data_IF_695814538298
#
_entry.id   IF_695814538298
#
_cell.length_a   1.000
_cell.length_b   1.000
_cell.length_c   1.000
_cell.angle_alpha   90.00
_cell.angle_beta   90.00
_cell.angle_gamma   90.00
#
_symmetry.space_group_name_H-M   'P 1'
#
loop_
_entity.id
_entity.type
_entity.pdbx_description
1 polymer ?
#
# COMPACT_ATOMS: atom_id res chain seq x y z
N UNK A 1 -23.70 -19.88 -0.44
CA UNK A 1 -23.38 -18.89 -1.78
C UNK A 1 -23.35 -17.35 -1.35
N UNK A 2 -24.24 -16.81 -1.40
CA UNK A 2 -24.66 -15.38 -0.67
C UNK A 2 -23.29 -15.00 0.16
N UNK A 3 -22.77 -15.69 1.38
CA UNK A 3 -22.21 -15.49 2.43
C UNK A 3 -20.59 -15.04 2.05
N UNK A 4 -20.31 -16.18 1.42
CA UNK A 4 -19.19 -16.18 0.32
C UNK A 4 -18.65 -15.09 -0.38
N UNK A 5 -19.82 -14.29 -1.42
CA UNK A 5 -19.17 -13.37 -1.87
C UNK A 5 -19.72 -11.96 -1.13
N UNK A 6 -20.90 -11.78 -0.11
CA UNK A 6 -20.49 -10.78 0.94
C UNK A 6 -19.22 -10.74 1.34
N UNK A 7 -18.52 -11.81 2.36
CA UNK A 7 -17.27 -11.69 2.47
C UNK A 7 -15.96 -10.88 1.25
N UNK A 8 -16.10 -11.16 0.02
CA UNK A 8 -15.61 -11.30 -0.76
C UNK A 8 -15.50 -9.73 -1.21
N UNK A 9 -17.17 -9.15 -1.04
CA UNK A 9 -17.28 -8.06 -1.35
C UNK A 9 -16.47 -6.71 -0.44
N UNK A 10 -16.92 -7.32 0.42
CA UNK A 10 -16.14 -6.67 2.23
C UNK A 10 -14.55 -6.55 1.93
N UNK A 11 -13.99 -7.20 1.53
CA UNK A 11 -12.09 -7.77 1.36
C UNK A 11 -12.66 -6.30 0.38
N UNK A 12 -13.18 -6.74 -1.05
CA UNK A 12 -13.15 -5.62 -2.05
C UNK A 12 -13.15 -4.23 -1.36
N UNK A 13 -13.90 -3.80 -0.90
CA UNK A 13 -14.20 -2.34 -0.13
C UNK A 13 -13.30 -1.94 0.40
N UNK A 14 -12.75 -3.02 1.32
CA UNK A 14 -11.48 -2.09 2.47
C UNK A 14 -10.42 -2.05 1.58
N UNK A 15 -9.92 -3.25 0.45
CA UNK A 15 -8.90 -2.82 -0.61
C UNK A 15 -8.96 -1.89 -1.31
N UNK A 16 -10.15 -1.33 -2.20
CA UNK A 16 -10.69 0.11 -2.42
C UNK A 16 -10.26 1.23 -1.37
N UNK A 17 -10.46 1.19 -0.30
CA UNK A 17 -10.19 2.51 0.70
C UNK A 17 -8.98 3.05 0.54
N UNK A 18 -7.75 1.59 0.65
CA UNK A 18 -6.40 1.81 0.96
C UNK A 18 -5.87 2.42 -0.37
N UNK A 19 -6.49 1.72 -1.36
CA UNK A 19 -6.11 1.98 -3.02
C UNK A 19 -6.43 3.53 -3.22
N UNK A 20 -7.11 4.29 -2.51
CA UNK A 20 -7.88 5.54 -2.61
C UNK A 20 -7.25 6.36 -2.11
N UNK A 21 -6.85 6.39 -0.56
CA UNK A 21 -6.48 6.92 0.98
C UNK A 21 -5.03 6.62 0.64
N UNK A 22 -3.92 6.15 0.35
CA UNK A 22 -2.89 5.93 0.12
C UNK A 22 -2.36 6.93 -0.72
N UNK A 23 -2.55 6.80 -1.55
CA UNK A 23 -2.12 7.85 -2.90
C UNK A 23 -2.30 9.49 -2.30
N UNK A 24 -3.00 9.46 -1.31
CA UNK A 24 -3.00 11.43 -0.72
C UNK A 24 -1.85 11.76 -0.50
N UNK A 25 -1.25 10.83 0.56
CA UNK A 25 -0.08 11.08 1.12
C UNK A 25 1.66 10.39 0.57
N UNK A 26 0.98 9.69 -0.27
CA UNK A 26 2.16 9.51 -0.99
C UNK A 26 2.49 10.06 -2.40
N UNK A 27 1.27 10.22 -3.15
CA UNK A 27 1.71 11.15 -4.87
C UNK A 27 0.82 12.28 -4.71
N UNK A 28 -0.19 12.48 -3.69
CA UNK A 28 -0.44 14.17 -3.81
C UNK A 28 0.26 15.30 -2.79
N UNK A 29 0.41 14.95 -1.61
CA UNK A 29 0.94 15.79 -0.82
C UNK A 29 2.35 15.76 -1.22
N UNK A 30 3.17 15.33 -1.58
CA UNK A 30 4.34 15.44 -2.08
C UNK A 30 4.59 16.26 -3.58
N UNK A 31 3.57 16.00 -4.45
CA UNK A 31 3.55 16.38 -5.34
C UNK A 31 3.09 18.29 -5.67
N UNK A 32 2.64 18.10 -4.32
CA UNK A 32 1.92 19.91 -3.82
C UNK A 32 2.50 20.87 -3.17
N UNK A 33 3.54 19.89 -2.10
CA UNK A 33 4.35 20.71 -1.05
C UNK A 33 5.87 20.63 -1.32
N UNK A 34 6.63 19.31 -2.04
CA UNK A 34 7.86 19.41 -1.57
C UNK A 34 8.08 19.76 -3.39
N UNK A 35 9.66 20.75 -2.62
CA UNK A 35 10.37 20.98 -4.51
C UNK A 35 11.78 20.52 -3.93
N UNK A 36 11.79 19.41 -4.94
CA UNK A 36 13.29 18.60 -4.94
C UNK A 36 14.39 19.86 -5.22
N UNK A 37 15.09 19.79 -4.49
CA UNK A 37 16.36 20.15 -4.35
C UNK A 37 15.97 21.46 -3.69
N UNK A 38 15.14 22.01 -2.97
CA UNK A 38 14.84 23.15 -1.98
C UNK A 38 14.10 22.71 -0.98
N UNK A 39 14.99 22.73 0.50
CA UNK A 39 14.75 22.84 1.56
C UNK A 39 13.92 23.93 1.82
N UNK A 40 13.79 24.92 1.67
CA UNK A 40 13.19 26.42 2.66
C UNK A 40 11.96 26.39 1.82
N UNK A 41 11.73 25.97 0.17
CA UNK A 41 10.80 25.81 -0.30
C UNK A 41 9.90 24.80 -0.15
N UNK A 42 10.21 23.65 0.51
CA UNK A 42 9.42 22.49 0.69
C UNK A 42 8.48 22.92 2.30
N UNK A 43 9.50 23.20 3.00
CA UNK A 43 8.97 23.96 4.54
C UNK A 43 8.19 25.25 4.38
N UNK A 44 8.20 25.84 3.52
CA UNK A 44 7.42 27.15 3.17
C UNK A 44 5.87 26.92 2.94
N UNK A 45 6.50 25.58 1.71
CA UNK A 45 4.93 24.94 1.45
C UNK A 45 3.82 23.82 2.11
N UNK A 46 4.84 23.37 3.05
CA UNK A 46 4.15 22.87 4.13
C UNK A 46 3.96 24.10 5.09
N UNK A 47 4.19 24.65 5.30
CA UNK A 47 3.61 25.60 6.76
C UNK A 47 2.66 26.84 5.98
N UNK A 48 2.31 26.95 4.61
CA UNK A 48 1.66 27.52 3.82
C UNK A 48 0.38 26.75 3.97
N UNK A 49 0.80 25.09 3.99
CA UNK A 49 -0.51 24.57 3.79
C UNK A 49 -0.84 23.39 4.89
N UNK A 50 -0.50 23.62 5.94
CA UNK A 50 -0.13 23.05 7.11
C UNK A 50 -1.51 22.03 7.43
N UNK A 51 -2.89 22.22 7.13
CA UNK A 51 -3.97 21.64 7.05
C UNK A 51 -3.97 20.37 6.04
N UNK A 52 -3.08 20.83 5.38
CA UNK A 52 -3.77 19.21 3.89
C UNK A 52 -1.95 18.39 4.40
N UNK A 53 -1.04 18.81 4.69
CA UNK A 53 0.05 18.19 5.30
C UNK A 53 -0.51 17.20 6.83
N UNK A 54 -1.16 17.80 8.08
CA UNK A 54 -1.97 17.30 8.69
C UNK A 54 -3.49 15.85 8.28
N UNK A 55 -3.64 16.05 6.91
CA UNK A 55 -4.58 15.89 6.37
C UNK A 55 -3.44 13.93 5.90
N UNK A 56 -2.34 14.19 5.22
CA UNK A 56 -1.46 13.68 4.73
C UNK A 56 -0.82 12.49 6.33
N UNK A 57 -0.77 13.10 7.33
CA UNK A 57 -0.92 12.19 8.72
C UNK A 57 -1.93 11.54 8.42
N UNK A 58 -3.16 11.84 9.02
CA UNK A 58 -3.96 11.28 8.90
C UNK A 58 -4.63 10.28 7.80
N UNK A 59 -4.78 10.55 6.65
CA UNK A 59 -4.80 9.32 5.82
C UNK A 59 -3.76 7.96 5.78
N UNK A 60 -1.93 8.28 6.12
CA UNK A 60 -1.77 7.08 6.74
C UNK A 60 -2.02 6.15 7.66
N UNK A 61 -2.49 7.33 8.88
CA UNK A 61 -2.67 6.08 10.29
C UNK A 61 -4.54 5.45 9.64
N UNK A 62 -5.08 6.37 8.37
CA UNK A 62 -5.99 5.89 8.37
C UNK A 62 -6.19 4.67 7.43
N UNK A 63 -4.87 4.49 6.60
CA UNK A 63 -4.25 3.78 5.84
C UNK A 63 -3.72 2.39 6.71
N UNK A 64 -3.13 2.71 7.49
CA UNK A 64 -2.80 1.52 8.46
C UNK A 64 -3.73 0.75 9.12
N UNK A 65 -4.36 1.27 9.79
CA UNK A 65 -5.72 0.74 10.30
C UNK A 65 -7.08 -0.02 9.47
N UNK A 66 -6.81 0.59 8.31
CA UNK A 66 -8.13 -0.25 7.22
C UNK A 66 -7.01 -1.34 6.70
N UNK A 67 -5.92 -1.48 6.50
CA UNK A 67 -4.85 -2.17 6.31
C UNK A 67 -5.13 -3.59 7.14
N UNK A 68 -5.19 -3.71 8.02
CA UNK A 68 -5.22 -4.56 9.29
C UNK A 68 -6.95 -5.15 8.82
N UNK A 69 -7.78 -4.57 8.73
CA UNK A 69 -9.07 -4.75 8.75
C UNK A 69 -9.31 -5.75 7.34
N UNK A 70 -8.42 -5.17 6.54
CA UNK A 70 -8.03 -5.71 4.91
C UNK A 70 -7.55 -6.96 4.68
N UNK A 71 -6.78 -6.92 5.67
CA UNK A 71 -5.53 -8.42 5.56
C UNK A 71 -6.23 -9.42 6.48
N UNK A 72 -7.42 -8.68 7.55
CA UNK A 72 -7.92 -10.12 8.15
C UNK A 72 -8.93 -10.48 7.55
N UNK A 73 -9.68 -9.84 7.05
CA UNK A 73 -10.88 -9.81 6.09
C UNK A 73 -10.76 -10.86 4.55
N UNK A 74 -9.20 -10.62 4.11
CA UNK A 74 -9.04 -11.62 3.25
C UNK A 74 -8.74 -12.90 3.57
N UNK A 75 -7.80 -12.61 5.17
CA UNK A 75 -7.49 -13.93 5.74
C UNK A 75 -8.48 -15.16 6.21
N UNK A 76 -9.98 -13.94 6.53
CA UNK A 76 -11.41 -15.16 6.38
C UNK A 76 -12.07 -15.35 5.29
N UNK A 77 -11.73 -14.61 4.29
CA UNK A 77 -11.95 -15.14 2.73
C UNK A 77 -11.16 -16.46 2.44
N UNK A 78 -10.28 -16.45 2.58
CA UNK A 78 -9.09 -17.56 1.68
C UNK A 78 -8.61 -18.84 2.39
N UNK A 79 -9.03 -18.40 3.93
CA UNK A 79 -8.69 -19.44 5.04
C UNK A 79 -9.05 -21.05 4.18
N UNK A 80 -10.30 -20.91 3.82
CA UNK A 80 -10.76 -22.16 3.38
C UNK A 80 -10.43 -22.92 2.08
N UNK A 81 -9.50 -22.05 1.41
CA UNK A 81 -8.93 -22.33 0.15
C UNK A 81 -7.87 -23.15 0.92
N UNK A 82 -6.81 -22.27 1.25
CA UNK A 82 -5.41 -22.89 1.96
C UNK A 82 -5.11 -21.82 3.13
N UNK A 83 -5.11 -22.55 4.58
CA UNK A 83 -4.85 -22.26 5.95
C UNK A 83 -3.63 -21.89 5.78
N UNK A 84 -2.41 -22.71 5.60
CA UNK A 84 -1.49 -22.24 5.75
C UNK A 84 -0.99 -20.59 4.77
N UNK A 85 -1.17 -20.90 3.61
CA UNK A 85 -0.97 -19.77 3.12
C UNK A 85 -1.76 -18.65 3.17
N UNK A 86 -2.95 -18.21 3.56
CA UNK A 86 -3.96 -17.18 3.81
C UNK A 86 -2.70 -16.81 5.31
N UNK A 87 -2.89 -17.87 6.47
CA UNK A 87 -2.03 -17.61 7.08
C UNK A 87 -0.31 -16.50 6.99
N UNK A 88 0.09 -17.08 6.02
CA UNK A 88 1.18 -16.46 5.88
C UNK A 88 1.01 -15.08 5.05
N UNK A 89 -0.19 -15.03 4.27
CA UNK A 89 -0.67 -13.76 4.03
C UNK A 89 -0.81 -12.48 4.83
N UNK A 90 -1.58 -13.04 6.07
CA UNK A 90 -2.00 -12.07 6.91
C UNK A 90 -1.16 -11.61 7.84
N UNK A 91 -0.08 -12.73 8.24
CA UNK A 91 1.44 -12.05 8.59
C UNK A 91 2.34 -10.90 7.76
N UNK A 92 2.49 -11.29 6.66
CA UNK A 92 3.01 -10.36 6.01
C UNK A 92 2.36 -9.37 5.88
N UNK A 93 1.14 -9.05 5.32
CA UNK A 93 0.13 -7.59 5.32
C UNK A 93 0.27 -7.02 6.73
N UNK A 94 -0.02 -8.02 8.24
CA UNK A 94 -0.19 -7.68 9.42
C UNK A 94 0.98 -6.36 9.61
N UNK A 95 2.14 -6.35 8.54
CA UNK A 95 3.32 -5.79 9.00
C UNK A 95 3.07 -4.26 8.41
N UNK A 96 2.21 -3.86 7.60
CA UNK A 96 1.99 -2.50 6.76
C UNK A 96 1.49 -1.98 8.23
N UNK A 97 0.38 -2.36 8.66
CA UNK A 97 0.22 -1.74 10.02
C UNK A 97 0.93 -0.86 10.79
N UNK A 98 1.21 -1.66 11.54
CA UNK A 98 2.76 -1.13 12.05
C UNK A 98 3.75 0.00 11.52
N UNK A 99 3.91 -0.70 10.61
CA UNK A 99 4.86 0.43 8.96
C UNK A 99 4.52 1.88 9.38
N UNK A 100 2.81 1.83 8.78
CA UNK A 100 2.35 2.99 8.41
C UNK A 100 2.25 4.09 9.73
N UNK A 101 1.82 3.23 10.87
CA UNK A 101 2.13 4.35 12.56
C UNK A 101 3.21 4.47 12.60
N UNK A 102 4.55 3.65 12.62
CA UNK A 102 5.67 4.37 13.07
C UNK A 102 5.98 5.52 11.79
N UNK A 103 5.91 5.24 10.66
CA UNK A 103 6.41 5.85 9.60
C UNK A 103 5.51 7.50 9.87
N UNK A 104 4.67 7.43 10.14
CA UNK A 104 3.63 8.70 10.36
C UNK A 104 4.39 9.62 11.53
N UNK A 105 4.95 9.30 12.80
CA UNK A 105 6.19 9.81 13.81
C UNK A 105 6.91 10.80 13.02
N UNK A 106 7.50 10.03 11.28
CA UNK A 106 8.86 11.21 10.87
C UNK A 106 7.82 12.39 10.32
N UNK A 107 6.37 12.34 10.09
CA UNK A 107 6.05 13.69 9.57
C UNK A 107 5.39 14.10 10.97
N UNK A 108 4.75 13.69 11.52
CA UNK A 108 4.65 14.33 13.20
C UNK A 108 6.00 14.83 13.59
N UNK A 109 7.27 14.87 13.15
CA UNK A 109 8.09 15.26 13.92
C UNK A 109 8.46 16.50 13.02
N UNK A 110 8.46 16.00 11.57
CA UNK A 110 8.67 17.22 10.76
C UNK A 110 7.54 18.15 10.59
N UNK A 111 6.15 18.09 11.29
CA UNK A 111 5.19 19.46 11.74
C UNK A 111 5.97 20.15 12.89
N UNK A 112 6.08 19.18 13.83
CA UNK A 112 7.05 20.18 15.20
C UNK A 112 8.37 20.98 15.10
N UNK A 113 9.04 20.65 13.67
CA UNK A 113 10.05 20.93 13.70
C UNK A 113 10.05 22.62 12.64
N UNK A 114 8.70 22.29 12.16
CA UNK A 114 8.12 23.60 11.34
C UNK A 114 7.66 24.57 11.85
N UNK A 115 6.59 24.30 12.78
CA UNK A 115 5.76 24.90 13.57
C UNK A 115 6.65 25.44 14.52
N UNK A 116 7.61 24.98 15.01
CA UNK A 116 8.86 25.98 15.69
C UNK A 116 8.04 26.54 17.21
N UNK A 117 7.28 25.00 18.22
CA UNK A 117 7.01 25.78 19.32
C UNK A 117 8.46 26.04 20.04
N UNK A 118 7.66 27.22 21.62
CA UNK A 118 8.83 27.73 22.06
C UNK A 118 10.14 26.58 22.87
N UNK A 119 9.55 25.57 23.29
CA UNK A 119 11.05 24.06 23.56
C UNK A 119 11.76 24.09 22.49
N UNK A 120 11.69 24.58 21.42
CA UNK A 120 12.53 24.53 19.97
C UNK A 120 13.57 26.07 19.82
N UNK A 121 13.40 26.81 20.83
CA UNK A 121 13.85 28.31 20.84
C UNK A 121 15.45 28.32 20.83
N UNK A 122 16.02 27.02 21.28
CA UNK A 122 17.42 26.98 21.46
C UNK A 122 18.04 26.27 19.81
N UNK A 123 16.99 26.05 18.90
CA UNK A 123 16.94 25.87 17.39
C UNK A 123 17.41 27.13 17.00
N UNK A 124 17.90 27.41 15.86
CA UNK A 124 17.61 28.19 15.01
C UNK A 124 17.21 28.04 13.86
N UNK A 125 16.48 28.42 12.55
CA UNK A 125 15.71 28.38 11.56
C UNK A 125 16.45 27.70 10.80
N UNK A 126 17.37 27.75 10.26
CA UNK A 126 17.92 26.55 9.45
C UNK A 126 18.44 24.95 9.90
N UNK A 127 18.84 25.36 11.04
CA UNK A 127 18.74 23.42 12.09
C UNK A 127 17.70 23.18 11.97
N UNK A 128 16.27 23.73 12.34
CA UNK A 128 14.75 23.34 12.47
C UNK A 128 14.72 22.87 10.84
N UNK A 129 14.78 23.56 9.95
CA UNK A 129 14.91 23.23 8.03
C UNK A 129 15.67 22.11 8.11
N UNK A 130 16.87 21.61 7.91
CA UNK A 130 17.29 20.97 8.00
C UNK A 130 16.95 19.71 8.85
N UNK A 131 16.38 19.31 10.40
CA UNK A 131 16.09 18.31 10.54
C UNK A 131 14.72 17.88 10.32
N UNK A 132 14.07 18.80 9.59
CA UNK A 132 12.42 18.87 9.22
C UNK A 132 13.01 17.98 8.00
N UNK A 133 13.48 18.55 6.87
CA UNK A 133 13.64 17.77 5.77
C UNK A 133 14.92 15.99 6.33
N UNK A 134 15.39 16.37 6.94
CA UNK A 134 15.80 14.76 7.81
C UNK A 134 14.75 13.75 8.07
N UNK A 135 14.04 14.26 8.87
CA UNK A 135 12.78 13.30 8.75
C UNK A 135 11.60 13.16 7.63
N UNK A 136 11.65 13.82 6.85
CA UNK A 136 10.96 13.72 5.67
C UNK A 136 11.69 12.97 4.55
N UNK A 137 12.91 12.70 4.57
CA UNK A 137 13.98 11.86 4.39
C UNK A 137 13.76 10.39 4.76
N UNK A 138 13.90 10.35 5.68
CA UNK A 138 13.66 9.17 6.71
C UNK A 138 12.35 8.01 6.80
N UNK A 139 10.90 9.55 6.62
CA UNK A 139 9.68 9.08 5.71
C UNK A 139 10.16 8.05 4.49
N UNK A 140 10.48 8.95 3.58
CA UNK A 140 11.06 8.10 2.33
C UNK A 140 11.36 6.52 2.39
N UNK A 141 12.99 6.81 3.10
CA UNK A 141 13.51 5.31 3.58
C UNK A 141 12.80 4.14 4.14
N UNK A 142 11.37 4.78 5.35
CA UNK A 142 10.82 3.68 5.50
C UNK A 142 9.78 3.58 4.87
N UNK A 143 9.32 4.12 3.80
CA UNK A 143 8.25 3.58 2.66
C UNK A 143 9.10 2.73 1.46
N UNK A 144 10.42 2.93 1.62
CA UNK A 144 11.06 1.60 0.63
C UNK A 144 11.30 0.68 1.44
N UNK A 145 11.32 0.58 2.51
CA UNK A 145 11.75 -0.21 3.18
C UNK A 145 10.05 -1.29 3.61
N UNK A 146 9.00 -0.59 3.48
CA UNK A 146 7.61 -1.19 3.58
C UNK A 146 7.77 -1.49 2.19
N UNK A 147 7.31 -1.32 1.29
CA UNK A 147 7.54 -2.19 -0.13
C UNK A 147 8.27 -3.68 0.19
N UNK A 148 9.21 -3.77 0.75
CA UNK A 148 9.33 -5.22 0.91
C UNK A 148 8.18 -5.92 1.36
N UNK A 149 7.54 -5.67 2.18
CA UNK A 149 6.05 -6.35 3.16
C UNK A 149 5.30 -5.85 2.47
N UNK A 150 4.58 -4.62 1.34
CA UNK A 150 4.12 -4.88 0.27
C UNK A 150 4.42 -5.12 -1.12
N UNK A 151 5.30 -6.16 -1.11
CA UNK A 151 5.46 -7.30 -1.97
C UNK A 151 5.76 -8.64 -1.70
N UNK A 152 6.50 -8.71 0.07
CA UNK A 152 5.44 -9.82 -0.15
C UNK A 152 4.63 -10.76 0.14
N UNK A 153 3.69 -9.92 0.88
CA UNK A 153 1.91 -10.31 1.03
C UNK A 153 1.45 -10.61 -0.44
N UNK A 154 2.00 -10.13 -1.42
CA UNK A 154 1.02 -10.48 -2.48
C UNK A 154 1.22 -11.84 -2.90
N UNK A 155 2.41 -12.10 -3.34
CA UNK A 155 2.74 -13.95 -3.48
C UNK A 155 1.90 -14.85 -2.88
N UNK A 156 2.14 -14.54 -1.14
CA UNK A 156 0.63 -15.73 -1.02
C UNK A 156 -0.64 -15.32 -1.57
N UNK A 157 -1.21 -13.85 -1.25
CA UNK A 157 -2.29 -13.76 -1.89
C UNK A 157 -2.66 -13.95 -3.56
N UNK A 158 -1.68 -14.43 -4.49
CA UNK A 158 -1.41 -14.59 -5.96
C UNK A 158 -1.83 -15.87 -5.80
N UNK A 159 -1.31 -17.26 -5.20
CA UNK A 159 -1.52 -18.37 -4.63
C UNK A 159 -2.32 -18.54 -3.93
N UNK A 160 -3.38 -18.20 -3.75
CA UNK A 160 -4.56 -18.20 -3.02
C UNK A 160 -5.53 -17.76 -4.52
N UNK A 161 -5.24 -17.07 -4.57
CA UNK A 161 -6.62 -16.32 -5.85
C UNK A 161 -6.21 -17.28 -7.00
N UNK A 162 -4.91 -18.00 -7.41
CA UNK A 162 -4.78 -18.57 -8.69
C UNK A 162 -5.68 -20.39 -7.97
N UNK A 163 -5.67 -20.69 -6.68
CA UNK A 163 -6.47 -21.80 -6.39
C UNK A 163 -7.90 -21.98 -5.87
N UNK A 164 -8.34 -20.74 -5.48
CA UNK A 164 -9.35 -20.53 -5.03
C UNK A 164 -11.01 -20.86 -5.88
N UNK A 165 -10.41 -20.90 -7.14
CA UNK A 165 -11.33 -21.35 -8.24
C UNK A 165 -12.86 -20.25 -8.36
N UNK A 166 -12.63 -19.51 -8.13
CA UNK A 166 -13.92 -17.80 -8.34
C UNK A 166 -13.00 -16.83 -8.20
N UNK A 167 -11.87 -16.66 -8.65
CA UNK A 167 -10.99 -15.52 -9.30
C UNK A 167 -10.37 -15.86 -10.30
N UNK A 168 -10.61 -15.20 -11.73
CA UNK A 168 -9.67 -15.02 -12.90
C UNK A 168 -8.25 -15.52 -12.36
N UNK A 169 -7.28 -16.29 -13.24
CA UNK A 169 -6.17 -16.69 -12.90
C UNK A 169 -5.11 -15.62 -13.15
N UNK A 170 -5.63 -14.60 -14.18
CA UNK A 170 -4.78 -13.73 -14.86
C UNK A 170 -4.23 -12.62 -13.55
N UNK A 171 -5.36 -12.50 -12.83
CA UNK A 171 -5.52 -11.59 -11.35
C UNK A 171 -4.13 -12.24 -10.31
N UNK A 172 -4.30 -13.36 -10.80
CA UNK A 172 -3.25 -14.23 -9.65
C UNK A 172 -1.57 -13.94 -10.30
N UNK A 173 -1.35 -13.78 -11.15
CA UNK A 173 0.00 -13.73 -12.42
C UNK A 173 0.20 -12.09 -12.10
N UNK A 174 -0.47 -11.11 -12.44
CA UNK A 174 -0.60 -9.75 -11.78
C UNK A 174 0.03 -9.50 -11.02
N UNK A 175 -0.80 -10.20 -9.38
CA UNK A 175 -0.43 -9.45 -7.95
C UNK A 175 0.92 -10.01 -7.94
N UNK A 176 1.82 -11.31 -8.53
CA UNK A 176 2.87 -11.82 -8.30
C UNK A 176 3.55 -10.67 -9.58
N UNK A 177 3.29 -10.82 -10.29
CA UNK A 177 4.40 -9.69 -10.81
C UNK A 177 4.74 -8.15 -9.99
N UNK A 178 3.55 -7.65 -9.97
CA UNK A 178 3.80 -6.75 -8.68
C UNK A 178 4.05 -6.37 -7.61
N UNK A 179 3.96 -7.93 -6.89
CA UNK A 179 4.99 -8.60 -5.65
C UNK A 179 6.53 -8.22 -5.90
N UNK A 180 6.99 -8.76 -6.97
CA UNK A 180 8.35 -8.33 -7.75
C UNK A 180 8.40 -6.86 -7.82
N UNK A 181 7.47 -6.32 -8.56
CA UNK A 181 7.61 -4.69 -8.82
C UNK A 181 8.03 -4.07 -7.76
N UNK A 182 7.72 -4.10 -6.34
CA UNK A 182 7.61 -3.39 -5.06
C UNK A 182 8.63 -4.08 -4.40
N UNK A 183 9.32 -5.17 -4.57
CA UNK A 183 10.86 -5.90 -4.35
C UNK A 183 11.84 -5.07 -5.09
N UNK A 184 11.57 -4.98 -6.54
CA UNK A 184 12.32 -4.16 -7.05
C UNK A 184 12.35 -2.41 -6.94
N UNK A 185 11.26 -1.93 -6.23
CA UNK A 185 11.51 -0.53 -5.67
C UNK A 185 12.07 -0.80 -4.59
N UNK A 186 12.00 -1.17 -3.44
CA UNK A 186 12.80 -1.27 -2.25
C UNK A 186 14.00 -1.14 -2.39
N UNK A 187 14.58 -2.75 -3.27
CA UNK A 187 15.96 -2.20 -3.77
C UNK A 187 16.72 -1.37 -4.18
N UNK A 188 15.75 -0.83 -4.80
CA UNK A 188 16.32 0.49 -5.60
C UNK A 188 16.28 1.42 -4.80
N UNK A 189 14.98 2.31 -4.25
CA UNK A 189 15.25 2.77 -3.22
C UNK A 189 16.35 3.08 -2.14
N UNK A 190 16.65 1.91 -1.54
CA UNK A 190 17.18 1.49 -0.41
C UNK A 190 19.27 1.33 -0.76
N UNK A 191 19.34 0.55 -2.10
CA UNK A 191 20.51 0.13 -2.45
C UNK A 191 21.17 1.34 -3.88
N UNK A 192 20.25 1.12 -4.72
CA UNK A 192 20.65 1.74 -5.99
C UNK A 192 19.83 3.10 -6.18
N UNK A 193 19.71 3.98 -5.76
CA UNK A 193 18.75 5.52 -5.49
C UNK A 193 18.42 5.79 -6.68
N UNK A 194 20.16 5.89 -8.05
CA UNK A 194 19.88 6.30 -9.31
C UNK A 194 19.14 5.95 -10.21
N UNK A 195 18.21 4.71 -9.61
CA UNK A 195 17.13 3.89 -10.86
C UNK A 195 16.27 4.19 -9.97
N UNK A 196 16.07 4.76 -9.03
CA UNK A 196 14.60 4.64 -8.33
C UNK A 196 13.54 5.47 -9.39
N UNK A 197 13.59 6.32 -10.15
CA UNK A 197 12.44 6.85 -11.06
C UNK A 197 11.85 6.05 -12.49
N UNK A 198 13.69 5.34 -12.59
CA UNK A 198 12.87 3.99 -13.89
C UNK A 198 12.44 2.86 -13.05
N UNK A 199 13.08 2.67 -12.43
CA UNK A 199 12.24 1.01 -11.82
C UNK A 199 10.41 1.86 -11.21
N UNK A 200 10.23 2.77 -10.38
CA UNK A 200 8.92 3.73 -10.24
C UNK A 200 7.95 3.55 -11.54
N UNK A 201 8.52 4.26 -12.87
CA UNK A 201 7.91 3.99 -14.46
C UNK A 201 7.69 2.49 -14.87
N UNK A 202 8.77 1.82 -14.67
CA UNK A 202 8.39 0.27 -14.87
C UNK A 202 7.09 -0.25 -13.59
N UNK A 203 7.44 -0.35 -12.80
CA UNK A 203 6.59 -1.00 -12.26
C UNK A 203 4.90 -0.57 -11.41
N UNK A 204 4.40 0.95 -11.89
CA UNK A 204 3.65 1.59 -11.50
C UNK A 204 2.24 0.56 -12.88
N UNK A 205 2.49 0.55 -13.86
CA UNK A 205 1.50 -0.81 -14.42
C UNK A 205 1.28 -1.77 -13.97
N UNK A 206 2.41 -2.49 -13.03
CA UNK A 206 2.42 -3.47 -12.11
C UNK A 206 1.70 -3.79 -10.90
N UNK A 207 1.50 -2.62 -10.68
CA UNK A 207 0.89 -2.05 -9.32
C UNK A 207 -0.41 -2.16 -9.49
N UNK A 208 -1.49 -2.09 -11.15
CA UNK A 208 -2.81 -1.81 -11.24
C UNK A 208 -3.15 -3.02 -10.82
N UNK A 209 -2.44 -4.00 -10.78
CA UNK A 209 -3.18 -5.34 -10.70
C UNK A 209 -3.30 -5.91 -9.38
N UNK A 210 -3.42 -4.69 -8.14
CA UNK A 210 -3.93 -4.98 -6.67
C UNK A 210 -5.16 -4.01 -7.44
N UNK A 211 -5.57 -3.01 -7.63
CA UNK A 211 -6.84 -2.17 -8.76
C UNK A 211 -7.50 -2.87 -8.80
N UNK A 212 -7.29 -3.95 -10.29
CA UNK A 212 -7.89 -4.69 -10.59
C UNK A 212 -8.42 -6.26 -9.90
N UNK A 213 -7.51 -6.38 -8.82
CA UNK A 213 -8.23 -7.40 -8.22
C UNK A 213 -9.32 -6.53 -6.92
N UNK A 214 -9.10 -5.64 -6.44
CA UNK A 214 -9.73 -5.33 -5.73
C UNK A 214 -11.34 -4.72 -5.91
N UNK A 215 -10.97 -4.21 -7.64
CA UNK A 215 -12.77 -3.82 -8.53
C UNK A 215 -13.01 -5.46 -8.67
N UNK A 216 -12.43 -6.29 -8.94
CA UNK A 216 -13.08 -7.83 -9.09
C UNK A 216 -13.55 -8.23 -7.88
N UNK A 217 -13.29 -8.47 -6.98
CA UNK A 217 -13.98 -8.97 -5.83
C UNK A 217 -14.66 -7.74 -5.47
N UNK A 218 -15.07 -6.81 -5.87
CA UNK A 218 -15.67 -5.84 -4.86
C UNK A 218 -17.10 -5.69 -6.07
N UNK A 219 -17.18 -6.11 -6.98
CA UNK A 219 -18.03 -5.98 -8.31
C UNK A 219 -18.47 -7.22 -8.60
N UNK A 220 -17.65 -8.39 -8.60
CA UNK A 220 -17.93 -9.30 -8.98
C UNK A 220 -18.61 -10.79 -7.88
N UNK A 221 -17.77 -10.41 -6.89
CA UNK A 221 -17.73 -11.11 -5.89
C UNK A 221 -17.07 -12.55 -5.98
N UNK A 222 -17.22 -13.56 -4.63
CA UNK A 222 -17.20 -15.28 -4.99
C UNK A 222 -17.36 -15.98 -5.66
N UNK A 223 -18.02 -15.58 -7.07
CA UNK A 223 -18.82 -16.10 -8.15
C UNK A 223 -17.67 -17.62 -8.52
N UNK A 224 -18.40 -18.75 -8.17
CA UNK A 224 -17.80 -20.02 -8.81
C UNK A 224 -18.10 -19.98 -10.26
N UNK A 225 -16.85 -20.25 -10.80
CA UNK A 225 -17.21 -20.60 -12.22
C UNK A 225 -17.69 -22.00 -12.33
N UNK A 226 -18.87 -21.78 -12.92
CA UNK A 226 -19.64 -23.49 -13.27
C UNK A 226 -18.94 -24.18 -14.36
N UNK A 227 -18.09 -24.84 -13.83
CA UNK A 227 -17.49 -26.04 -15.06
C UNK A 227 -18.08 -26.65 -15.93
N UNK A 228 -17.85 -25.84 -17.42
CA UNK A 228 -18.65 -26.06 -18.54
C UNK A 228 -18.56 -27.50 -18.65
N UNK A 229 -20.01 -27.73 -18.29
CA UNK A 229 -20.60 -29.61 -18.71
C UNK A 229 -20.58 -29.35 -20.10
N UNK A 230 -19.08 -30.33 -20.54
CA UNK A 230 -19.17 -30.80 -21.99
C UNK A 230 -20.32 -31.62 -22.15
N UNK A 231 -21.72 -31.88 -22.75
CA UNK A 231 -22.09 -33.01 -23.06
C UNK A 231 -21.54 -34.38 -23.73
N UNK A 232 -22.06 -35.24 -22.78
CA UNK A 232 -21.44 -36.42 -23.00
C UNK A 232 -21.93 -36.87 -24.47
N UNK A 233 -20.56 -37.01 -25.31
CA UNK A 233 -21.12 -37.74 -26.48
C UNK A 233 -21.06 -39.08 -26.48
N UNK A 234 -22.28 -39.13 -26.94
CA UNK A 234 -23.15 -40.22 -26.80
C UNK A 234 -22.43 -41.45 -27.90
N UNK A 235 -21.15 -42.14 -27.74
CA UNK A 235 -20.97 -43.58 -28.27
C UNK A 235 -22.21 -44.42 -28.67
N UNK A 236 -22.55 -44.40 -29.94
CA UNK A 236 -23.47 -45.17 -30.59
C UNK A 236 -22.21 -45.73 -31.86
#
# INVERSE_FOLDING_TARGET
MHTLSTKARIAGFFYLLVILIAPLRLVYLPSKLFVTGDAAATIHGITAHEMLFRMGIASDLITGAVSLILTFTLYRLFKDVNRYWALLMLMLGFMDTPLYFFNTLNDMATLILVQGPDFLAAFDQAQRTGLAMMFLRMHSMMTYASEIFWGLWLFPLAVLTYRCGFLPRFLAIWLAINGVAYLALSYAGLLQPAYNDLVASLAFPCQLGEVAFALWILIMGARQRQAVVLPASTIA
#
